data_IF_712836968905
#
_entry.id   IF_712836968905
#
_cell.length_a   1.000
_cell.length_b   1.000
_cell.length_c   1.000
_cell.angle_alpha   90.00
_cell.angle_beta   90.00
_cell.angle_gamma   90.00
#
_symmetry.space_group_name_H-M   'P 1'
#
loop_
_entity.id
_entity.type
_entity.pdbx_description
1 polymer ?
#
# COMPACT_ATOMS: atom_id res chain seq x y z
N UNK A 1 11.59 -3.87 1.67
CA UNK A 1 10.84 -5.23 0.84
C UNK A 1 10.52 -4.83 -0.23
N UNK A 2 10.62 -5.93 -1.46
CA UNK A 2 9.95 -5.82 -2.74
C UNK A 2 8.67 -5.41 -3.24
N UNK A 3 8.50 -5.25 -4.22
CA UNK A 3 6.89 -5.27 -4.42
C UNK A 3 6.35 -6.97 -4.44
N UNK A 4 7.16 -7.69 -4.60
CA UNK A 4 6.58 -8.99 -4.31
C UNK A 4 5.91 -9.30 -3.10
N UNK A 5 7.04 -8.87 -2.28
CA UNK A 5 6.92 -8.76 -0.58
C UNK A 5 5.82 -8.05 0.29
N UNK A 6 5.42 -6.96 -0.45
CA UNK A 6 4.65 -5.80 0.20
C UNK A 6 3.04 -6.99 -0.91
N UNK A 7 2.82 -7.50 -1.97
CA UNK A 7 2.15 -8.45 -2.29
C UNK A 7 1.89 -9.12 -1.62
N UNK A 8 2.41 -10.00 -0.91
CA UNK A 8 2.10 -11.25 -0.09
C UNK A 8 1.89 -10.88 1.42
N UNK A 9 2.17 -9.71 2.06
CA UNK A 9 1.76 -9.09 2.76
C UNK A 9 0.01 -8.40 3.07
N UNK A 10 0.02 -7.72 1.94
CA UNK A 10 -1.23 -6.78 1.98
C UNK A 10 -2.22 -7.32 0.82
N UNK A 11 -2.01 -8.41 -0.56
CA UNK A 11 -2.96 -8.80 -0.87
C UNK A 11 -2.40 -7.79 -2.50
N UNK A 12 -2.31 -7.03 -1.75
CA UNK A 12 -2.30 -5.62 -3.26
C UNK A 12 -1.41 -6.52 -4.41
N UNK A 13 -1.93 -6.22 -5.62
CA UNK A 13 -0.81 -7.37 -6.59
C UNK A 13 0.26 -6.01 -7.12
N UNK A 14 1.38 -6.52 -7.41
CA UNK A 14 2.55 -5.96 -7.64
C UNK A 14 2.26 -4.84 -8.90
N UNK A 15 1.70 -5.41 -9.68
CA UNK A 15 1.30 -4.72 -10.70
C UNK A 15 0.69 -3.23 -10.33
N UNK A 16 0.06 -3.07 -9.44
CA UNK A 16 -1.15 -2.08 -8.88
C UNK A 16 -0.14 -1.65 -7.92
N UNK A 17 0.82 -1.82 -7.74
CA UNK A 17 1.60 -0.98 -6.72
C UNK A 17 2.76 -0.22 -7.77
N UNK A 18 3.14 -1.13 -8.70
CA UNK A 18 3.93 -0.05 -9.25
C UNK A 18 3.11 0.87 -10.12
N UNK A 19 1.84 0.68 -10.27
CA UNK A 19 1.36 1.88 -11.15
C UNK A 19 1.04 3.01 -10.00
N UNK A 20 0.56 2.95 -9.14
CA UNK A 20 0.46 3.76 -7.79
C UNK A 20 1.88 4.75 -7.68
N UNK A 21 2.98 3.78 -7.58
CA UNK A 21 4.51 4.58 -7.57
C UNK A 21 4.63 5.38 -8.79
N UNK A 22 4.28 5.22 -10.24
CA UNK A 22 4.16 5.68 -11.65
C UNK A 22 3.08 6.80 -11.15
N UNK A 23 2.11 6.70 -10.99
CA UNK A 23 1.11 8.18 -10.44
C UNK A 23 1.60 9.08 -9.32
N UNK A 24 2.40 8.44 -8.23
CA UNK A 24 2.71 9.20 -7.91
C UNK A 24 4.38 10.12 -8.03
N UNK A 25 4.73 9.75 -9.29
CA UNK A 25 5.82 10.51 -9.44
C UNK A 25 5.55 11.27 -10.48
N UNK A 26 4.50 11.36 -10.80
CA UNK A 26 3.45 12.61 -11.57
C UNK A 26 3.10 13.35 -10.92
N UNK A 27 2.81 13.40 -9.83
CA UNK A 27 2.80 14.76 -8.76
C UNK A 27 0.65 14.14 -8.30
N UNK A 28 0.80 12.90 -8.69
CA UNK A 28 -0.66 12.28 -7.91
C UNK A 28 -0.75 11.68 -6.68
N UNK A 29 -1.72 11.91 -5.56
CA UNK A 29 -1.80 11.29 -4.71
C UNK A 29 -2.00 9.93 -4.27
N UNK A 30 -1.22 9.41 -4.34
CA UNK A 30 -1.04 7.67 -4.44
C UNK A 30 -1.61 6.94 -3.02
N UNK A 31 -2.71 6.02 -3.23
CA UNK A 31 -3.13 5.27 -2.16
C UNK A 31 -1.87 4.17 -1.47
N UNK A 32 -0.81 4.28 -1.90
CA UNK A 32 0.12 2.72 -1.61
C UNK A 32 1.03 3.54 -0.48
N UNK A 33 2.04 2.45 0.14
CA UNK A 33 2.63 2.37 0.79
C UNK A 33 4.01 3.42 1.28
N UNK A 34 4.30 4.18 1.57
CA UNK A 34 5.58 4.73 1.48
C UNK A 34 6.71 3.92 0.54
N UNK A 35 6.75 4.56 -0.14
CA UNK A 35 8.43 3.79 -0.73
C UNK A 35 9.25 4.89 -0.97
N UNK A 36 10.55 4.07 -0.89
CA UNK A 36 12.20 4.55 -1.27
C UNK A 36 12.91 4.36 -2.83
N UNK A 37 13.93 4.69 -2.99
CA UNK A 37 14.49 4.77 -4.20
C UNK A 37 15.93 4.08 -3.38
N UNK A 38 16.32 2.99 -3.15
CA UNK A 38 17.82 2.53 -2.77
C UNK A 38 18.93 2.57 -3.70
N UNK A 39 18.65 2.59 -5.30
CA UNK A 39 18.83 2.78 -6.29
C UNK A 39 18.20 3.40 -7.54
N UNK A 40 18.97 3.48 -8.46
CA UNK A 40 18.74 3.64 -9.78
C UNK A 40 17.66 2.92 -10.77
N UNK A 41 17.71 1.47 -10.21
CA UNK A 41 16.46 0.62 -10.69
C UNK A 41 15.67 -0.15 -9.47
N UNK A 42 16.48 -0.08 -8.03
CA UNK A 42 15.82 -0.62 -6.88
C UNK A 42 14.94 0.06 -5.95
N UNK A 43 13.53 0.15 -5.87
CA UNK A 43 12.40 0.83 -5.26
C UNK A 43 12.13 -0.60 -4.21
N UNK A 44 12.47 0.14 -2.85
CA UNK A 44 12.02 -1.08 -1.86
C UNK A 44 10.66 0.42 -0.60
N UNK A 45 10.01 -0.89 -0.06
CA UNK A 45 9.21 -0.18 0.83
C UNK A 45 10.32 -0.36 1.93
N UNK A 46 9.61 -0.16 3.26
CA UNK A 46 10.13 0.08 4.85
C UNK A 46 8.84 -0.80 5.34
N UNK A 47 9.22 -2.10 6.23
CA UNK A 47 8.40 -2.78 6.43
C UNK A 47 7.44 -2.34 7.51
N UNK A 48 7.46 -1.54 8.40
CA UNK A 48 6.96 -0.65 9.32
C UNK A 48 5.93 -0.03 8.16
N UNK A 49 6.60 0.69 7.26
CA UNK A 49 5.46 1.84 6.36
C UNK A 49 4.61 0.98 5.91
N UNK A 50 4.64 0.24 5.28
CA UNK A 50 3.71 -1.31 4.88
C UNK A 50 2.73 -0.98 6.04
N UNK A 51 3.23 -1.67 7.34
CA UNK A 51 2.60 -1.99 8.01
C UNK A 51 1.22 -1.12 8.81
N UNK A 52 2.20 0.41 8.79
CA UNK A 52 1.00 1.50 8.99
C UNK A 52 0.50 1.65 8.25
N UNK A 53 0.97 1.88 7.09
CA UNK A 53 -0.55 2.07 5.93
C UNK A 53 -1.65 0.87 5.82
N UNK A 54 -1.48 -0.37 6.27
CA UNK A 54 -2.21 -0.78 6.36
C UNK A 54 -3.26 -0.97 7.81
N UNK A 55 -2.41 -0.26 8.66
CA UNK A 55 -3.14 -0.17 10.07
C UNK A 55 -4.20 1.67 9.68
N UNK A 56 -3.58 2.00 9.08
CA UNK A 56 -3.95 3.86 8.67
C UNK A 56 -5.52 2.96 7.87
N UNK A 57 -5.34 2.24 6.89
CA UNK A 57 -6.35 1.60 6.28
C UNK A 57 -7.37 0.93 6.79
N UNK A 58 -6.89 0.02 7.72
CA UNK A 58 -8.06 -0.67 8.86
C UNK A 58 -8.73 0.35 9.55
N UNK A 59 -8.05 1.22 9.90
CA UNK A 59 -8.64 2.15 11.14
C UNK A 59 -9.54 3.05 10.66
N UNK A 60 -9.57 3.28 9.41
CA UNK A 60 -10.25 4.34 8.17
C UNK A 60 -11.48 3.24 7.75
N UNK A 61 -11.25 2.18 7.52
CA UNK A 61 -12.46 1.25 7.08
C UNK A 61 -13.46 1.00 8.28
N UNK A 62 -14.38 1.77 8.28
CA UNK A 62 -15.50 1.86 8.80
C UNK A 62 -16.42 0.74 8.75
N UNK A 63 -16.18 0.20 9.60
CA UNK A 63 -17.15 -1.43 10.17
C UNK A 63 -18.44 -1.11 9.42
N UNK A 64 -18.76 -1.62 8.92
CA UNK A 64 -20.64 -1.71 8.12
C UNK A 64 -20.78 -2.01 9.75
N UNK A 65 -21.90 -0.95 9.83
CA UNK A 65 -22.63 -1.13 11.18
C UNK A 65 -23.55 -2.69 10.90
N UNK A 66 -23.00 -3.55 11.53
CA UNK A 66 -23.72 -4.85 11.63
C UNK A 66 -24.73 -4.80 11.33
N UNK A 67 -25.40 -5.35 10.14
CA UNK A 67 -26.84 -5.42 9.93
C UNK A 67 -27.28 -6.64 10.45
N UNK A 68 -27.56 -6.61 11.43
CA UNK A 68 -29.05 -6.82 12.57
C UNK A 68 -30.12 -6.85 11.54
N UNK A 69 -30.38 -8.38 11.13
CA UNK A 69 -30.88 -9.02 10.16
C UNK A 69 -32.17 -9.37 11.18
N UNK A 70 -32.95 -8.28 11.42
CA UNK A 70 -34.60 -8.54 11.83
C UNK A 70 -35.52 -9.62 11.45
#
# INVERSE_FOLDING_TARGET
MTDVQVQALTGVAAGTLRWWRHQASHGHESPGPKWFRLGPKAIRYRRSDVESWVDEHYANAQCPPDRVTS
#
